data_IF_106216703511
#
_entry.id   IF_106216703511
#
_cell.length_a   1.000
_cell.length_b   1.000
_cell.length_c   1.000
_cell.angle_alpha   90.00
_cell.angle_beta   90.00
_cell.angle_gamma   90.00
#
_symmetry.space_group_name_H-M   'P 1'
#
loop_
_entity.id
_entity.type
_entity.pdbx_description
1 polymer ?
#
# COMPACT_ATOMS: atom_id res chain seq x y z
N UNK A 1 7.59 9.65 -10.05
CA UNK A 1 7.25 9.42 -8.83
C UNK A 1 7.31 8.05 -7.88
N UNK A 2 7.28 7.51 -6.85
CA UNK A 2 6.42 6.64 -6.28
C UNK A 2 5.20 5.94 -6.35
N UNK A 3 4.43 7.44 -5.83
CA UNK A 3 3.11 7.40 -5.52
C UNK A 3 2.38 7.15 -7.15
N UNK A 4 3.05 8.25 -7.78
CA UNK A 4 1.58 8.27 -9.40
C UNK A 4 2.42 6.72 -9.72
N UNK A 5 3.96 6.37 -9.84
CA UNK A 5 4.10 4.59 -10.40
C UNK A 5 2.96 3.79 -10.03
N UNK A 6 2.88 3.41 -8.91
CA UNK A 6 1.64 2.92 -8.27
C UNK A 6 0.32 2.88 -8.53
N UNK A 7 -0.25 3.64 -8.53
CA UNK A 7 -1.21 4.40 -9.12
C UNK A 7 -1.64 4.43 -10.75
N UNK A 8 -0.59 4.18 -11.82
CA UNK A 8 -0.91 4.28 -13.05
C UNK A 8 -0.75 2.79 -13.19
N UNK A 9 -0.22 2.22 -12.99
CA UNK A 9 -0.08 0.27 -12.60
C UNK A 9 -1.28 0.10 -12.03
N UNK A 10 -2.02 0.14 -11.07
CA UNK A 10 -2.91 -0.16 -10.58
C UNK A 10 -3.67 -1.06 -11.50
N UNK A 11 -3.57 -1.05 -12.74
CA UNK A 11 -4.93 -2.22 -13.42
C UNK A 11 -3.95 -3.32 -13.80
N UNK A 12 -2.63 -3.24 -13.27
CA UNK A 12 -2.12 -4.29 -13.89
C UNK A 12 -1.47 -5.41 -12.63
N UNK A 13 -2.22 -5.34 -11.56
CA UNK A 13 -1.63 -5.97 -10.41
C UNK A 13 -3.57 -6.94 -10.22
N UNK A 14 -3.19 -8.69 -10.10
CA UNK A 14 -3.92 -9.28 -10.08
C UNK A 14 -4.43 -9.81 -9.21
N UNK A 15 -4.13 -8.81 -7.99
CA UNK A 15 -4.59 -8.76 -6.75
C UNK A 15 -6.10 -7.82 -6.67
N UNK A 16 -6.57 -7.14 -7.30
CA UNK A 16 -7.63 -6.44 -7.35
C UNK A 16 -9.00 -7.00 -6.42
N UNK A 17 -9.18 -8.44 -6.88
CA UNK A 17 -10.36 -9.23 -6.18
C UNK A 17 -10.03 -9.13 -4.49
N UNK A 18 -9.16 -9.73 -4.78
CA UNK A 18 -8.40 -9.61 -3.31
C UNK A 18 -8.71 -8.45 -1.93
N UNK A 19 -9.13 -7.35 -2.32
CA UNK A 19 -8.99 -5.82 -1.61
C UNK A 19 -9.89 -6.51 -0.72
N UNK A 20 -9.26 -5.59 0.60
CA UNK A 20 -10.21 -5.44 1.73
C UNK A 20 -10.91 -4.14 2.22
N UNK A 21 -11.49 -4.24 2.64
CA UNK A 21 -12.37 -2.99 3.23
C UNK A 21 -11.78 -2.23 4.01
N UNK A 22 -11.43 -1.18 4.30
CA UNK A 22 -11.06 -0.15 4.77
C UNK A 22 -11.19 0.79 5.66
N UNK A 23 -11.62 0.96 6.74
CA UNK A 23 -12.26 2.77 7.22
C UNK A 23 -11.16 3.75 7.10
N UNK A 24 -11.88 4.72 6.66
CA UNK A 24 -11.01 6.19 6.31
C UNK A 24 -11.84 6.79 7.55
N UNK A 25 -11.07 7.90 7.64
CA UNK A 25 -11.75 9.26 8.41
C UNK A 25 -12.62 9.81 6.99
N UNK A 26 -13.76 10.81 7.42
CA UNK A 26 -14.40 11.08 6.65
C UNK A 26 -14.14 12.20 5.59
N UNK A 27 -13.13 13.28 6.49
CA UNK A 27 -12.41 14.12 5.67
C UNK A 27 -11.47 13.32 4.89
N UNK A 28 -10.93 12.55 4.74
CA UNK A 28 -9.78 11.50 4.12
C UNK A 28 -10.44 11.16 3.01
N UNK A 29 -11.70 10.56 3.33
CA UNK A 29 -12.36 9.79 2.14
C UNK A 29 -13.02 11.09 1.03
N UNK A 30 -13.06 12.17 1.72
CA UNK A 30 -14.14 13.46 0.72
C UNK A 30 -12.79 14.07 0.10
N UNK A 31 -11.70 14.26 0.40
CA UNK A 31 -10.41 14.33 0.33
C UNK A 31 -9.61 13.62 -1.11
N UNK A 32 -9.72 12.70 -0.88
CA UNK A 32 -9.02 11.62 -1.84
C UNK A 32 -10.49 11.58 -3.36
N UNK A 33 -11.96 11.49 -2.86
CA UNK A 33 -12.65 11.95 -3.93
C UNK A 33 -12.24 12.93 -4.62
N UNK A 34 -12.35 14.09 -3.80
CA UNK A 34 -11.85 15.31 -4.68
C UNK A 34 -10.76 15.25 -5.29
N UNK A 35 -9.91 14.69 -5.41
CA UNK A 35 -8.38 14.37 -6.53
C UNK A 35 -8.67 13.40 -7.78
N UNK A 36 -8.92 14.06 -8.28
CA UNK A 36 -9.37 13.42 -9.90
C UNK A 36 -7.84 13.01 -10.83
N UNK A 37 -7.30 11.97 -10.27
CA UNK A 37 -6.01 11.70 -10.99
C UNK A 37 -6.02 10.72 -11.70
N UNK A 38 -6.11 10.88 -13.06
CA UNK A 38 -6.16 9.51 -14.23
C UNK A 38 -7.32 8.82 -13.69
N UNK A 39 -8.32 9.91 -13.44
CA UNK A 39 -9.74 8.80 -13.64
C UNK A 39 -9.73 7.10 -12.56
N UNK A 40 -8.43 7.36 -11.72
CA UNK A 40 -8.47 6.24 -10.68
C UNK A 40 -9.21 6.44 -9.18
N UNK A 41 -10.07 5.03 -8.79
CA UNK A 41 -10.90 5.34 -8.10
C UNK A 41 -10.12 5.42 -6.50
N UNK A 42 -10.73 5.44 -5.38
CA UNK A 42 -10.57 5.86 -4.19
C UNK A 42 -9.52 5.02 -3.81
N UNK A 43 -10.20 3.62 -3.61
CA UNK A 43 -9.47 2.05 -3.37
C UNK A 43 -7.90 2.29 -4.09
N UNK A 44 -8.11 2.98 -5.82
CA UNK A 44 -6.46 2.56 -6.14
C UNK A 44 -5.67 3.89 -5.40
N UNK A 45 -6.14 4.91 -5.30
CA UNK A 45 -5.49 5.36 -4.52
C UNK A 45 -4.91 5.49 -3.68
N UNK A 46 -5.71 4.73 -2.19
CA UNK A 46 -5.35 4.64 -1.03
C UNK A 46 -4.25 3.16 -0.95
N UNK A 47 -4.59 2.50 -1.88
CA UNK A 47 -3.51 1.26 -2.40
C UNK A 47 -2.42 1.75 -2.68
N UNK A 48 -2.56 3.12 -3.41
CA UNK A 48 -0.63 3.12 -4.39
C UNK A 48 -0.35 4.17 -3.16
N UNK A 49 -1.01 4.39 -2.51
CA UNK A 49 -0.68 5.49 -0.80
C UNK A 49 0.15 4.49 -0.31
N UNK A 50 -0.49 3.67 0.32
CA UNK A 50 0.34 2.67 1.19
C UNK A 50 1.33 1.84 0.58
N UNK A 51 1.08 1.44 -0.65
CA UNK A 51 2.65 0.62 -1.27
C UNK A 51 3.65 1.47 -1.08
N UNK A 52 3.47 2.77 -1.96
CA UNK A 52 4.41 4.06 -1.59
C UNK A 52 4.99 4.45 -0.36
N UNK A 53 4.42 4.29 0.71
CA UNK A 53 5.01 4.14 1.82
C UNK A 53 5.61 3.74 2.26
N UNK A 54 5.47 1.69 2.19
CA UNK A 54 6.21 0.85 2.33
C UNK A 54 7.63 0.66 1.79
N UNK A 55 7.28 1.32 0.37
CA UNK A 55 8.78 1.07 -0.22
C UNK A 55 9.65 2.40 0.34
N UNK A 56 9.04 3.21 0.63
CA UNK A 56 9.93 4.40 1.08
C UNK A 56 10.53 4.29 2.75
N UNK A 57 9.54 3.40 3.35
CA UNK A 57 10.15 3.15 4.73
C UNK A 57 10.34 1.81 4.79
N UNK A 58 10.02 0.80 4.17
CA UNK A 58 10.17 -0.49 4.64
C UNK A 58 11.46 -0.80 5.58
N UNK A 59 12.58 -0.34 5.13
CA UNK A 59 13.61 -0.79 5.96
C UNK A 59 13.64 -0.06 7.54
N UNK A 60 13.43 1.11 7.65
CA UNK A 60 12.89 1.15 9.10
C UNK A 60 11.77 0.89 9.73
N UNK A 61 10.94 0.41 9.25
CA UNK A 61 9.79 -0.51 9.44
C UNK A 61 9.72 -1.84 9.75
N UNK A 62 11.05 -2.20 9.57
CA UNK A 62 11.53 -3.63 9.76
C UNK A 62 11.76 -3.86 11.45
N UNK A 63 12.22 -2.95 11.87
CA UNK A 63 13.01 -2.97 13.08
C UNK A 63 10.82 -3.35 14.34
N UNK A 64 9.76 -2.62 13.17
CA UNK A 64 8.66 -3.00 13.94
C UNK A 64 7.72 -4.28 13.50
N UNK A 65 8.17 -4.95 12.76
CA UNK A 65 7.32 -5.71 12.25
C UNK A 65 6.94 -6.82 12.95
N UNK A 66 6.02 -7.97 12.99
CA UNK A 66 5.38 -8.92 13.60
C UNK A 66 6.22 -9.79 13.01
N UNK A 67 5.62 -11.01 13.76
CA UNK A 67 5.96 -12.26 12.85
C UNK A 67 4.60 -13.09 11.77
N UNK A 68 4.28 -12.19 11.23
CA UNK A 68 3.11 -12.79 10.05
C UNK A 68 3.39 -12.25 9.14
N UNK A 69 3.47 -13.16 8.11
CA UNK A 69 3.07 -12.53 6.18
C UNK A 69 2.97 -11.32 5.62
N UNK A 70 3.80 -10.61 5.13
CA UNK A 70 3.20 -9.38 4.55
C UNK A 70 5.11 -9.15 4.09
N UNK A 71 4.65 -7.78 3.53
CA UNK A 71 5.42 -7.36 2.80
C UNK A 71 6.89 -7.44 3.12
N UNK A 72 7.33 -7.96 4.32
CA UNK A 72 8.83 -7.93 5.67
C UNK A 72 9.43 -8.88 5.03
N UNK A 73 8.16 -10.19 4.94
CA UNK A 73 8.90 -11.43 4.58
C UNK A 73 9.74 -11.58 3.19
N UNK A 74 9.60 -10.98 2.04
CA UNK A 74 10.30 -10.65 0.96
C UNK A 74 11.35 -9.39 1.08
N UNK A 75 11.29 -9.16 2.19
CA UNK A 75 12.29 -7.74 2.10
C UNK A 75 13.60 -8.51 3.01
N UNK A 76 12.76 -9.05 4.40
CA UNK A 76 14.12 -9.98 5.02
C UNK A 76 13.47 -11.17 5.42
N UNK A 77 13.73 -12.12 4.39
CA UNK A 77 13.50 -13.68 4.87
C UNK A 77 14.46 -14.29 6.30
N UNK A 78 15.59 -13.66 6.36
CA UNK A 78 16.35 -13.90 7.06
C UNK A 78 15.62 -13.61 8.52
N UNK A 79 15.45 -12.65 8.78
CA UNK A 79 15.15 -12.23 10.06
C UNK A 79 13.60 -13.30 10.68
N UNK A 80 12.95 -12.98 9.39
CA UNK A 80 11.59 -14.14 9.66
C UNK A 80 11.74 -15.44 10.40
N UNK A 81 12.98 -16.02 9.51
CA UNK A 81 13.01 -17.65 10.12
C UNK A 81 13.56 -17.55 11.57
N UNK A 82 14.43 -16.73 11.73
CA UNK A 82 14.89 -16.42 13.07
C UNK A 82 14.37 -16.21 14.29
N UNK A 83 12.72 -16.62 13.90
CA UNK A 83 11.59 -16.36 15.23
C UNK A 83 11.32 -17.78 15.61
#
# INVERSE_FOLDING_TARGET
QVFMNYLDNSDERGDKDERLVCKLDRDLADSLDDCDIHNRSRSDMVNAIVRAFFETYLPQLSEFRRKKKSLFINFNKEDYEME
#
